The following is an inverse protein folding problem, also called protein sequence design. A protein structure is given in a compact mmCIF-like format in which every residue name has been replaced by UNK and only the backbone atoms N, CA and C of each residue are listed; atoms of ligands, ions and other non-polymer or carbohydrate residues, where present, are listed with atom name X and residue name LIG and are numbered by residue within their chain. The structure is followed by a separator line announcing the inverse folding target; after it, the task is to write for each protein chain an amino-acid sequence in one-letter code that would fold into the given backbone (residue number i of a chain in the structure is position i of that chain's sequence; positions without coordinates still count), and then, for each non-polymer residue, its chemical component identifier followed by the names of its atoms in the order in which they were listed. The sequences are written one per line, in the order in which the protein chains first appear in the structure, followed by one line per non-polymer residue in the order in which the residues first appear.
data_IF_149601111640
#
_entry.id   IF_149601111640
#
_cell.length_a   1.000
_cell.length_b   1.000
_cell.length_c   1.000
_cell.angle_alpha   90.00
_cell.angle_beta   90.00
_cell.angle_gamma   90.00
#
_symmetry.space_group_name_H-M   'P 1'
#
loop_
_entity.id
_entity.type
_entity.pdbx_description
1 polymer ?
#
# COMPACT_ATOMS: atom_id res chain seq x y z
N UNK A 1 3.83 20.68 -18.10
CA UNK A 1 2.59 20.35 -16.81
C UNK A 1 3.20 21.10 -15.78
N UNK A 2 2.08 21.55 -15.39
CA UNK A 2 2.68 22.68 -13.89
C UNK A 2 2.49 20.89 -12.98
N UNK A 3 3.29 20.88 -12.47
CA UNK A 3 3.72 19.76 -11.07
C UNK A 3 3.04 20.63 -9.82
N UNK A 4 2.54 19.71 -9.10
CA UNK A 4 1.96 20.31 -7.95
C UNK A 4 2.44 20.60 -6.93
N UNK A 5 2.73 22.04 -6.39
CA UNK A 5 3.66 22.35 -6.13
C UNK A 5 4.37 22.01 -4.45
N UNK A 6 5.68 21.57 -3.61
CA UNK A 6 5.65 21.49 -2.19
C UNK A 6 5.14 22.12 -1.01
N UNK A 7 4.44 22.33 -0.24
CA UNK A 7 4.65 23.17 0.55
C UNK A 7 5.81 23.52 1.66
N UNK A 8 6.01 24.84 1.72
CA UNK A 8 7.04 25.42 2.98
C UNK A 8 7.41 24.23 3.65
N UNK A 9 8.67 24.47 4.20
CA UNK A 9 9.33 23.58 5.25
C UNK A 9 9.53 24.65 6.34
N UNK A 10 8.26 24.96 6.93
CA UNK A 10 8.14 25.67 8.27
C UNK A 10 8.96 24.56 9.36
N UNK A 11 9.24 24.91 10.62
CA UNK A 11 9.44 24.30 11.96
C UNK A 11 8.24 23.08 12.15
N UNK A 12 6.89 23.63 11.64
CA UNK A 12 6.31 22.30 12.25
C UNK A 12 5.86 21.62 11.06
N UNK A 13 6.31 21.85 10.06
CA UNK A 13 6.51 20.90 8.72
C UNK A 13 7.52 20.21 8.83
N UNK A 14 8.66 20.42 8.98
CA UNK A 14 9.85 19.75 9.42
C UNK A 14 9.59 19.07 10.01
N UNK A 15 9.39 18.94 11.18
CA UNK A 15 9.29 17.90 12.27
C UNK A 15 8.40 17.03 11.72
N UNK A 16 7.26 16.86 11.29
CA UNK A 16 6.01 16.04 10.39
C UNK A 16 7.05 15.69 9.19
N UNK A 17 7.59 16.31 8.54
CA UNK A 17 8.45 15.63 7.26
C UNK A 17 9.10 14.37 8.01
N UNK A 18 10.20 14.91 9.18
CA UNK A 18 11.02 14.11 9.66
C UNK A 18 10.37 12.77 10.14
N UNK A 19 9.78 12.49 10.66
CA UNK A 19 8.60 11.15 10.85
C UNK A 19 8.81 10.30 10.21
N UNK A 20 8.64 10.71 8.60
CA UNK A 20 8.72 9.64 7.12
C UNK A 20 9.31 10.38 6.26
N UNK A 21 10.86 10.64 6.02
CA UNK A 21 11.09 11.87 4.98
C UNK A 21 10.91 11.37 3.45
N UNK A 22 9.34 11.14 2.90
CA UNK A 22 9.64 10.87 1.60
C UNK A 22 8.80 11.80 0.71
N UNK A 23 8.75 11.92 -0.58
CA UNK A 23 7.74 12.44 -1.43
C UNK A 23 6.65 12.83 -0.99
N UNK A 24 5.95 11.35 -0.47
CA UNK A 24 4.57 11.20 -0.51
C UNK A 24 4.17 12.28 1.30
N UNK A 25 5.29 11.76 1.98
CA UNK A 25 4.70 12.57 3.34
C UNK A 25 5.01 13.75 2.98
N UNK A 26 6.16 14.89 2.14
CA UNK A 26 6.26 16.00 1.70
C UNK A 26 5.23 16.80 0.65
N UNK A 27 3.99 15.84 0.05
CA UNK A 27 2.75 16.01 -0.30
C UNK A 27 1.99 16.49 0.98
N UNK A 28 1.82 15.34 1.67
CA UNK A 28 0.48 14.87 2.94
C UNK A 28 1.32 16.55 3.74
N UNK A 29 2.07 17.21 3.39
CA UNK A 29 1.92 18.32 4.52
C UNK A 29 1.11 19.05 4.09
N UNK A 30 0.73 19.03 3.03
CA UNK A 30 -0.66 19.75 2.66
C UNK A 30 -1.94 19.70 3.15
N UNK A 31 -2.06 18.92 4.07
CA UNK A 31 -3.19 18.03 4.55
C UNK A 31 -3.41 19.04 5.94
N UNK A 32 -1.81 19.37 6.25
CA UNK A 32 -1.21 19.93 7.74
C UNK A 32 -2.11 19.02 8.87
N UNK A 33 -3.58 18.85 9.56
CA UNK A 33 -3.83 17.98 10.35
C UNK A 33 -3.77 16.71 10.07
N UNK A 34 -3.86 16.14 8.84
CA UNK A 34 -3.63 14.65 8.57
C UNK A 34 -2.52 13.98 7.93
N UNK A 35 -1.31 14.15 7.98
CA UNK A 35 -0.23 13.64 7.70
C UNK A 35 0.25 12.42 8.62
N UNK A 36 0.09 13.14 10.27
CA UNK A 36 0.49 11.99 10.80
C UNK A 36 -0.79 11.04 11.07
N UNK A 37 -1.75 11.17 11.26
CA UNK A 37 -2.70 10.51 11.53
C UNK A 37 -2.88 9.93 10.31
N UNK A 38 -2.81 9.96 8.84
CA UNK A 38 -2.20 9.17 7.94
C UNK A 38 -0.95 8.30 8.46
N UNK A 39 0.18 8.76 8.71
CA UNK A 39 0.79 7.65 8.83
C UNK A 39 0.79 6.71 9.68
N UNK A 40 0.21 7.07 10.87
CA UNK A 40 -0.53 6.30 11.90
C UNK A 40 -1.31 5.21 11.71
N UNK A 41 -2.17 5.78 11.07
CA UNK A 41 -3.10 4.31 10.15
C UNK A 41 -2.36 3.45 8.79
N UNK A 42 -1.45 4.28 8.17
CA UNK A 42 -0.84 3.38 7.19
C UNK A 42 -0.07 2.33 7.69
N UNK A 43 0.82 2.70 8.99
CA UNK A 43 1.92 1.99 9.30
C UNK A 43 1.61 1.02 10.29
N UNK A 44 -0.07 0.96 10.65
CA UNK A 44 -0.57 0.05 11.39
C UNK A 44 -1.14 -0.81 10.67
N UNK A 45 -0.93 -1.27 9.76
CA UNK A 45 -1.51 -2.57 9.03
C UNK A 45 0.27 -3.74 9.05
N UNK A 46 1.03 -2.87 9.43
CA UNK A 46 2.16 -3.70 10.29
C UNK A 46 1.84 -4.84 11.28
N UNK A 47 1.06 -3.98 12.30
CA UNK A 47 0.60 -5.34 13.62
C UNK A 47 -1.01 -5.70 12.63
N UNK A 48 -1.65 -5.54 11.76
CA UNK A 48 -2.53 -6.70 11.24
C UNK A 48 -2.24 -8.13 11.62
N UNK A 49 -2.95 -9.56 11.45
CA UNK A 49 -3.31 -10.33 11.69
C UNK A 49 -2.81 -10.87 10.13
N UNK A 50 -3.09 -10.44 9.07
CA UNK A 50 -2.62 -10.85 7.81
C UNK A 50 -0.90 -11.14 7.67
N UNK A 51 -0.48 -12.42 7.08
CA UNK A 51 0.87 -12.67 7.46
C UNK A 51 1.66 -11.52 6.40
N UNK A 52 2.57 -10.60 6.67
CA UNK A 52 3.75 -9.99 6.00
C UNK A 52 3.72 -9.64 4.45
N UNK A 53 3.78 -11.20 4.05
CA UNK A 53 3.80 -11.88 2.81
C UNK A 53 2.49 -11.17 1.67
N UNK A 54 1.58 -11.59 2.75
CA UNK A 54 0.15 -11.37 1.75
C UNK A 54 -0.29 -9.48 2.33
N UNK A 55 0.44 -9.01 3.19
CA UNK A 55 0.18 -7.72 3.24
C UNK A 55 0.45 -7.14 2.15
N UNK A 56 2.24 -7.25 1.38
CA UNK A 56 2.98 -6.94 0.51
C UNK A 56 2.33 -7.38 -1.09
N UNK A 57 1.59 -8.53 -0.72
CA UNK A 57 1.52 -8.80 -2.24
C UNK A 57 -0.20 -8.17 -2.25
N UNK A 58 -0.72 -8.05 -1.64
CA UNK A 58 -2.41 -7.24 -1.77
C UNK A 58 -1.88 -5.46 -2.68
N UNK A 59 -0.86 -4.92 -2.01
CA UNK A 59 -0.04 -3.52 -1.76
C UNK A 59 0.81 -3.50 -3.68
N UNK A 60 0.82 -4.19 -3.62
CA UNK A 60 1.66 -4.41 -5.04
C UNK A 60 0.88 -4.95 -6.20
N UNK A 61 -0.46 -5.49 -5.71
CA UNK A 61 -1.58 -5.92 -6.60
C UNK A 61 -2.00 -4.27 -6.94
N UNK A 62 -2.36 -3.98 -6.16
CA UNK A 62 -3.71 -2.55 -6.13
C UNK A 62 -2.49 -1.19 -7.07
N UNK A 63 -0.96 -1.52 -6.36
CA UNK A 63 -0.33 -0.94 -7.51
C UNK A 63 -0.13 -0.78 -8.83
N UNK A 64 0.07 -2.17 -8.86
CA UNK A 64 -0.14 -2.70 -10.69
C UNK A 64 -1.58 -2.61 -10.99
N UNK A 65 -2.95 -2.95 -10.28
CA UNK A 65 -4.45 -2.37 -11.43
C UNK A 65 -4.27 -1.01 -10.85
N UNK A 66 -4.12 -0.09 -10.12
CA UNK A 66 -4.36 1.14 -10.22
C UNK A 66 -2.56 2.13 -11.43
N UNK A 67 -2.04 1.26 -11.96
CA UNK A 67 -0.89 1.92 -12.68
C UNK A 67 -0.07 2.95 -11.68
N UNK A 68 -0.11 2.87 -10.22
CA UNK A 68 0.66 3.90 -9.32
C UNK A 68 2.07 3.30 -9.25
N UNK A 69 3.12 3.49 -10.19
CA UNK A 69 4.34 3.25 -9.97
C UNK A 69 4.94 4.00 -8.66
N UNK A 70 4.65 4.69 -8.10
CA UNK A 70 5.36 5.45 -6.60
C UNK A 70 5.38 3.89 -5.73
N UNK A 71 3.70 3.65 -5.76
CA UNK A 71 3.87 2.25 -4.64
C UNK A 71 4.42 1.11 -5.18
N UNK A 72 4.28 1.09 -6.63
CA UNK A 72 4.83 -0.20 -7.20
C UNK A 72 7.08 -0.38 -6.53
N UNK A 73 7.39 1.50 -7.01
CA UNK A 73 8.81 1.07 -6.44
C UNK A 73 8.83 0.79 -5.01
N UNK A 74 7.86 1.77 -3.72
CA UNK A 74 8.16 2.10 -2.92
C UNK A 74 8.09 0.09 -2.28
N UNK A 75 7.22 -0.86 -2.72
CA UNK A 75 6.31 -2.18 -2.25
C UNK A 75 7.34 -2.93 -2.89
N UNK A 76 7.70 -3.50 -3.69
CA UNK A 76 8.45 -4.59 -4.67
C UNK A 76 9.39 -4.62 -3.73
N UNK A 77 10.51 -3.96 -3.40
CA UNK A 77 11.59 -4.43 -1.96
C UNK A 77 11.38 -5.42 -0.83
N UNK A 78 10.36 -4.34 -0.64
CA UNK A 78 9.20 -5.03 0.65
C UNK A 78 8.87 -6.66 0.85
N UNK A 79 7.85 -6.75 -0.47
CA UNK A 79 7.66 -7.67 -1.05
C UNK A 79 8.40 -8.64 -1.20
N UNK A 80 9.99 -8.48 -1.64
CA UNK A 80 10.54 -10.01 -1.87
C UNK A 80 11.45 -10.44 -0.69
N UNK A 81 11.17 -9.25 0.51
CA UNK A 81 12.07 -8.76 1.64
C UNK A 81 10.79 -10.02 2.84
N UNK A 82 10.01 -10.00 2.35
CA UNK A 82 8.83 -10.83 2.98
C UNK A 82 8.00 -11.75 2.48
N UNK A 83 9.16 -12.36 1.56
CA UNK A 83 8.85 -13.73 0.79
C UNK A 83 8.17 -13.92 -0.23
N UNK A 84 7.89 -13.19 -1.23
CA UNK A 84 7.35 -13.01 -2.81
C UNK A 84 8.53 -13.77 -3.10
N UNK A 85 8.44 -14.59 -3.91
CA UNK A 85 9.61 -14.80 -5.38
C UNK A 85 9.86 -13.48 -5.99
N UNK A 86 11.33 -13.41 -6.80
CA UNK A 86 11.02 -13.08 -8.12
C UNK A 86 10.01 -12.95 -9.08
N UNK A 87 9.80 -14.01 -9.59
CA UNK A 87 8.78 -14.64 -10.66
C UNK A 87 7.52 -14.57 -10.27
N UNK A 88 6.95 -14.42 -8.98
CA UNK A 88 5.74 -14.52 -8.69
C UNK A 88 5.51 -12.52 -8.53
N UNK A 89 6.79 -11.98 -8.32
CA UNK A 89 6.50 -10.81 -7.88
C UNK A 89 6.41 -10.08 -9.38
N UNK A 90 6.63 -10.52 -10.42
CA UNK A 90 6.69 -10.19 -11.97
C UNK A 90 5.12 -10.84 -12.36
N UNK A 91 4.53 -11.51 -12.00
CA UNK A 91 3.23 -12.07 -12.26
C UNK A 91 2.10 -10.90 -11.57
N UNK A 92 2.60 -10.46 -10.25
CA UNK A 92 1.48 -9.92 -9.12
C UNK A 92 1.75 -8.20 -10.20
N UNK A 93 2.63 -7.99 -10.85
CA UNK A 93 2.74 -6.67 -11.20
C UNK A 93 2.29 -6.51 -12.21
N UNK A 94 1.60 -7.38 -13.24
CA UNK A 94 1.00 -8.04 -14.19
C UNK A 94 -0.26 -7.62 -13.85
N UNK A 95 -1.17 -6.43 -14.58
CA UNK A 95 -2.76 -6.49 -14.39
C UNK A 95 -3.52 -7.70 -15.48
N UNK A 96 -3.14 -8.42 -16.21
CA UNK A 96 -3.99 -9.23 -16.81
C UNK A 96 -3.65 -10.73 -16.54
N UNK A 97 -2.57 -10.93 -15.61
CA UNK A 97 -2.21 -12.53 -14.57
C UNK A 97 -3.00 -12.11 -13.52
N UNK A 98 -4.20 -13.52 -13.77
CA UNK A 98 -5.42 -13.78 -13.06
C UNK A 98 -5.23 -15.22 -12.24
N UNK A 99 -4.45 -16.00 -13.03
CA UNK A 99 -4.75 -17.33 -12.18
C UNK A 99 -3.16 -17.23 -11.60
N UNK A 100 -2.86 -18.36 -10.94
CA UNK A 100 -1.84 -18.56 -9.89
C UNK A 100 -1.83 -20.20 -9.78
N UNK A 101 -0.50 -20.82 -9.11
CA UNK A 101 -0.81 -22.28 -8.88
C UNK A 101 -1.06 -22.43 -7.44
N UNK A 102 -1.04 -21.23 -6.78
CA UNK A 102 -2.18 -21.33 -5.36
C UNK A 102 -3.21 -20.67 -5.72
N UNK A 103 -4.04 -21.56 -4.97
CA UNK A 103 -5.49 -21.52 -5.34
C UNK A 103 -6.02 -20.18 -4.41
N UNK A 104 -5.35 -19.97 -3.24
CA UNK A 104 -5.44 -18.81 -2.12
C UNK A 104 -5.22 -17.70 -2.89
N UNK A 105 -4.15 -17.97 -3.21
CA UNK A 105 -3.33 -16.48 -4.13
C UNK A 105 -3.86 -16.13 -4.85
N UNK A 106 -4.66 -16.36 -5.91
CA UNK A 106 -5.63 -16.66 -7.13
C UNK A 106 -6.73 -15.76 -6.56
N UNK A 107 -7.76 -16.65 -5.60
CA UNK A 107 -8.87 -16.02 -4.27
C UNK A 107 -8.60 -14.56 -4.35
N UNK A 108 -7.26 -14.29 -3.28
CA UNK A 108 -7.02 -13.39 -3.41
C UNK A 108 -6.49 -12.16 -4.00
N UNK A 109 -6.50 -12.32 -5.33
CA UNK A 109 -5.75 -11.46 -6.31
C UNK A 109 -7.19 -11.19 -7.17
N UNK A 110 -7.96 -12.34 -7.10
CA UNK A 110 -9.73 -11.84 -8.00
C UNK A 110 -10.06 -11.00 -7.12
N UNK A 111 -9.76 -10.69 -5.69
CA UNK A 111 -10.69 -10.33 -4.50
C UNK A 111 -10.56 -8.89 -4.96
N UNK A 112 -9.46 -9.13 -4.79
CA UNK A 112 -8.11 -6.98 -4.84
C UNK A 112 -8.46 -6.67 -6.01
N UNK A 113 -8.65 -7.47 -7.12
CA UNK A 113 -8.93 -6.66 -8.62
C UNK A 113 -10.29 -6.61 -8.73
N UNK A 114 -11.13 -7.00 -8.39
CA UNK A 114 -12.80 -6.51 -7.92
C UNK A 114 -12.67 -5.36 -7.19
N UNK A 115 -12.44 -5.43 -5.86
CA UNK A 115 -12.49 -4.44 -5.05
C UNK A 115 -12.07 -2.64 -5.67
N UNK A 116 -10.76 -3.32 -6.23
CA UNK A 116 -10.01 -2.03 -6.88
C UNK A 116 -10.78 -1.34 -8.21
N UNK A 117 -11.29 -2.05 -8.73
CA UNK A 117 -12.31 -1.80 -10.52
C UNK A 117 -13.58 -1.30 -10.06
N UNK A 118 -13.97 -2.21 -9.25
CA UNK A 118 -15.61 -1.64 -8.90
C UNK A 118 -16.14 -1.15 -7.52
N UNK A 119 -15.07 -0.51 -6.68
CA UNK A 119 -14.84 0.22 -5.39
C UNK A 119 -15.55 -0.72 -4.20
N UNK A 120 -15.54 -1.80 -4.35
CA UNK A 120 -16.13 -2.80 -3.78
C UNK A 120 -16.03 -3.85 -4.41
N UNK A 121 -15.81 -5.26 -3.49
CA UNK A 121 -15.59 -6.86 -4.27
C UNK A 121 -16.62 -7.50 -4.50
N UNK A 122 -17.17 -7.97 -5.99
CA UNK A 122 -17.96 -8.66 -5.91
C UNK A 122 -18.38 -9.78 -5.01
N UNK A 123 -19.63 -9.96 -4.54
CA UNK A 123 -20.07 -11.60 -3.91
C UNK A 123 -19.26 -12.61 -4.32
N UNK A 124 -19.34 -13.11 -5.51
CA UNK A 124 -18.46 -14.34 -6.11
C UNK A 124 -17.11 -14.45 -5.29
N UNK A 125 -16.36 -13.07 -5.53
CA UNK A 125 -15.08 -13.30 -5.19
C UNK A 125 -14.95 -12.88 -4.02
N UNK A 126 -15.47 -12.39 -3.19
CA UNK A 126 -15.93 -12.50 -1.20
C UNK A 126 -15.43 -14.03 -0.79
N UNK A 127 -17.04 -14.52 -1.66
CA UNK A 127 -16.74 -16.15 -1.24
C UNK A 127 -15.89 -16.81 -1.50
N UNK A 128 -15.29 -16.74 -2.47
CA UNK A 128 -14.00 -17.17 -2.74
C UNK A 128 -12.99 -17.12 -1.77
N UNK A 129 -12.49 -15.80 -1.59
CA UNK A 129 -11.75 -15.73 -0.92
C UNK A 129 -11.85 -15.94 0.65
N UNK A 130 -13.24 -16.38 1.53
CA UNK A 130 -13.67 -16.88 2.67
C UNK A 130 -13.16 -18.71 2.82
N UNK A 131 -13.09 -18.93 1.64
CA UNK A 131 -12.60 -20.55 1.89
C UNK A 131 -11.33 -20.54 2.27
N UNK A 132 -10.24 -19.63 2.15
CA UNK A 132 -8.91 -19.28 2.78
C UNK A 132 -8.38 -18.51 3.96
N UNK A 133 -9.41 -17.31 3.74
CA UNK A 133 -9.22 -16.32 4.62
C UNK A 133 -10.24 -16.37 6.13
N UNK A 134 -9.91 -16.21 6.79
CA UNK A 134 -10.80 -16.16 8.22
C UNK A 134 -11.71 -14.53 8.23
N UNK A 135 -12.96 -14.34 8.81
CA UNK A 135 -13.55 -12.89 8.56
C UNK A 135 -12.66 -12.10 9.42
N UNK A 136 -11.77 -12.02 9.72
CA UNK A 136 -10.76 -10.64 10.40
C UNK A 136 -9.79 -10.66 9.45
N UNK A 137 -9.93 -11.39 8.75
CA UNK A 137 -8.06 -11.18 7.38
C UNK A 137 -9.05 -10.70 6.15
N UNK A 138 -10.16 -11.34 6.38
CA UNK A 138 -11.19 -10.46 4.91
C UNK A 138 -10.92 -8.92 4.89
N UNK A 139 -11.32 -8.48 6.24
CA UNK A 139 -11.63 -7.73 6.53
C UNK A 139 -10.33 -6.57 6.89
N UNK A 140 -9.39 -7.57 7.36
CA UNK A 140 -7.90 -6.36 7.16
C UNK A 140 -7.99 -6.25 5.50
N UNK A 141 -7.48 -7.66 4.55
CA UNK A 141 -7.33 -7.24 3.17
C UNK A 141 -8.30 -6.37 3.17
N UNK A 142 -9.57 -6.17 3.03
CA UNK A 142 -10.64 -4.97 2.23
C UNK A 142 -9.97 -3.86 2.72
N UNK A 143 -9.53 -3.04 3.54
CA UNK A 143 -9.65 -2.16 4.39
C UNK A 143 -8.35 -1.96 4.01
N UNK A 144 -6.75 -2.68 3.96
CA UNK A 144 -5.90 -2.46 3.20
C UNK A 144 -5.62 -2.20 1.79
N UNK A 145 -6.23 -2.73 1.08
CA UNK A 145 -6.94 -2.55 -0.59
C UNK A 145 -7.17 -0.65 -0.63
N UNK A 146 -8.14 -0.64 0.03
CA UNK A 146 -9.11 0.15 0.13
C UNK A 146 -8.00 1.48 0.36
N UNK A 147 -7.11 1.43 1.29
CA UNK A 147 -6.45 2.15 1.72
C UNK A 147 -5.09 2.88 1.17
N UNK A 148 -4.68 1.64 0.00
CA UNK A 148 -3.86 1.73 -1.18
C UNK A 148 -4.29 2.57 -2.44
N UNK A 149 -5.68 2.18 -2.37
CA UNK A 149 -6.12 2.51 -3.59
C UNK A 149 -6.68 4.04 -3.12
N UNK A 150 -7.06 4.92 -2.05
CA UNK A 150 -6.96 5.91 -1.78
C UNK A 150 -5.41 6.89 -1.82
N UNK A 151 -4.61 6.09 -0.78
CA UNK A 151 -3.04 6.45 -1.88
C UNK A 151 -2.55 6.53 -3.30
N UNK A 152 -2.93 5.71 -3.59
CA UNK A 152 -2.99 5.84 -4.99
C UNK A 152 -3.50 6.87 -6.00
N UNK A 153 -4.71 7.09 -5.70
CA UNK A 153 -5.68 8.22 -6.11
C UNK A 153 -5.11 9.84 -5.89
N UNK A 154 -4.20 9.79 -3.88
CA UNK A 154 -3.33 11.11 -3.72
C UNK A 154 -2.25 11.55 -4.82
N UNK A 155 -1.95 10.12 -4.96
CA UNK A 155 0.00 10.73 -5.51
C UNK A 155 -0.24 10.69 -6.80
N UNK A 156 -1.55 9.82 -7.62
CA UNK A 156 -1.91 10.08 -8.87
C UNK A 156 -2.36 11.30 -9.18
N UNK A 157 -2.95 11.88 -8.76
CA UNK A 157 -3.79 13.44 -8.64
C UNK A 157 -2.76 14.51 -8.35
N UNK A 158 -1.95 14.54 -7.57
CA UNK A 158 -1.05 15.42 -7.33
C UNK A 158 0.32 15.09 -7.87
N UNK A 159 0.60 14.27 -8.35
CA UNK A 159 1.81 13.73 -9.69
C UNK A 159 3.00 13.93 -8.45
N UNK A 160 2.73 12.64 -7.80
CA UNK A 160 3.72 12.81 -6.31
C UNK A 160 4.91 12.24 -6.98
N UNK A 161 6.25 12.79 -6.82
CA UNK A 161 7.31 12.64 -7.90
C UNK A 161 7.91 10.97 -6.99
N UNK A 162 8.78 10.43 -7.63
CA UNK A 162 9.83 8.86 -6.97
C UNK A 162 10.78 9.86 -6.27
N UNK A 163 10.70 9.36 -5.01
CA UNK A 163 11.75 9.23 -4.61
C UNK A 163 13.16 8.59 -5.08
N UNK A 164 14.62 8.91 -4.69
CA UNK A 164 15.74 8.63 -5.09
C UNK A 164 15.85 7.35 -4.94
N UNK A 165 15.18 6.72 -4.09
CA UNK A 165 15.63 5.10 -4.17
C UNK A 165 14.03 4.42 -3.32
N UNK A 166 13.83 3.29 -2.58
CA UNK A 166 12.60 2.92 -2.01
C UNK A 166 12.95 3.40 -0.68
N UNK A 167 11.81 2.95 0.26
CA UNK A 167 11.69 3.39 1.44
C UNK A 167 12.31 2.05 2.24
N UNK A 168 13.18 2.44 3.33
CA UNK A 168 13.76 1.84 4.28
C UNK A 168 12.82 1.30 5.04
N UNK A 169 11.71 0.33 5.17
CA UNK A 169 11.02 -0.14 5.69
C UNK A 169 11.38 -0.28 7.43
N UNK A 170 12.41 -0.53 7.71
CA UNK A 170 13.31 -1.20 9.16
C UNK A 170 13.23 0.66 9.98
N UNK A 171 13.24 1.51 9.42
CA UNK A 171 12.94 2.99 9.78
C UNK A 171 11.53 3.04 9.94
N UNK A 172 10.85 2.69 9.30
CA UNK A 172 8.90 2.21 9.67
C UNK A 172 9.05 1.64 10.99
N UNK A 173 9.15 0.42 11.11
CA UNK A 173 9.45 -0.48 12.41
C UNK A 173 10.09 0.17 13.44
N UNK A 174 11.14 0.91 13.32
CA UNK A 174 11.46 1.66 14.63
C UNK A 174 10.90 2.90 14.80
N UNK A 175 10.21 3.67 13.95
CA UNK A 175 9.33 4.74 14.24
C UNK A 175 7.90 4.01 14.95
N UNK A 176 7.20 3.44 14.69
CA UNK A 176 5.95 2.44 15.25
C UNK A 176 6.48 1.93 16.83
N UNK A 177 7.49 1.26 17.17
CA UNK A 177 7.99 1.09 18.42
C UNK A 177 8.38 2.35 18.96
N UNK A 178 8.78 3.33 18.76
CA UNK A 178 8.53 4.83 19.52
C UNK A 178 7.18 5.25 19.73
N UNK A 179 6.92 5.09 19.20
CA UNK A 179 4.75 5.75 18.99
C UNK A 179 4.14 4.71 19.77
N UNK A 180 4.11 3.58 20.76
CA UNK A 180 3.88 2.16 20.99
C UNK A 180 2.63 1.99 19.72
N UNK A 181 3.06 2.21 18.89
CA UNK A 181 2.19 1.31 17.87
C UNK A 181 2.05 0.41 17.30
#
# INVERSE_FOLDING_TARGET
MTVFPYPELDADNEARYELFPINLTRMLLHTQGLTVPYWKYALGFRNAKIPPVVRERVIVRVGAVTDCEYQLVQHKTEALRTGTSPELLADLVNPQQQEFDDPSLTALITYVDSLVKNIGAEQDTLDALRKYFPDNEVAEITLLAGTYVLCAAFIKSLQVPLDEGPVDWGAADTYMKKEGL
#
